data_IF_002898841539
#
_entry.id   IF_002898841539
#
_cell.length_a   1.000
_cell.length_b   1.000
_cell.length_c   1.000
_cell.angle_alpha   90.00
_cell.angle_beta   90.00
_cell.angle_gamma   90.00
#
_symmetry.space_group_name_H-M   'P 1'
#
loop_
_entity.id
_entity.type
_entity.pdbx_description
1 polymer ?
#
# COMPACT_ATOMS: atom_id res chain seq x y z
N UNK A 1 -15.68 24.86 -14.04
CA UNK A 1 -14.60 24.53 -14.00
C UNK A 1 -14.67 22.91 -14.11
N UNK A 2 -14.60 22.28 -15.45
CA UNK A 2 -15.14 20.96 -15.76
C UNK A 2 -13.42 20.18 -15.56
N UNK A 3 -13.99 19.42 -14.27
CA UNK A 3 -12.16 18.78 -14.15
C UNK A 3 -12.09 17.82 -15.40
N UNK A 4 -10.60 17.62 -15.73
CA UNK A 4 -10.48 16.62 -16.65
C UNK A 4 -10.52 15.72 -16.35
N UNK A 5 -11.26 14.70 -16.74
CA UNK A 5 -11.90 13.07 -16.44
C UNK A 5 -10.53 12.40 -16.28
N UNK A 6 -9.21 12.58 -17.25
CA UNK A 6 -8.41 12.04 -16.88
C UNK A 6 -7.63 11.97 -15.61
N UNK A 7 -7.33 13.49 -15.24
CA UNK A 7 -7.16 13.75 -13.97
C UNK A 7 -8.31 13.37 -12.99
N UNK A 8 -9.04 12.95 -13.05
CA UNK A 8 -9.99 12.50 -12.00
C UNK A 8 -9.54 11.40 -11.56
N UNK A 9 -9.67 10.43 -12.82
CA UNK A 9 -9.40 8.82 -13.03
C UNK A 9 -7.29 8.86 -12.32
N UNK A 10 -6.47 9.87 -12.60
CA UNK A 10 -5.54 9.72 -11.57
C UNK A 10 -5.11 9.58 -10.35
N UNK A 11 -6.08 10.67 -9.71
CA UNK A 11 -6.48 11.39 -8.91
C UNK A 11 -7.49 10.00 -7.60
N UNK A 12 -8.06 9.81 -8.31
CA UNK A 12 -8.81 8.33 -8.02
C UNK A 12 -7.79 7.16 -7.44
N UNK A 13 -7.38 7.14 -8.84
CA UNK A 13 -6.45 5.81 -8.28
C UNK A 13 -4.80 5.68 -7.62
N UNK A 14 -4.39 6.73 -7.20
CA UNK A 14 -3.55 7.51 -6.19
C UNK A 14 -3.73 7.40 -4.88
N UNK A 15 -5.60 8.06 -4.59
CA UNK A 15 -6.13 7.76 -3.78
C UNK A 15 -6.26 6.34 -2.92
N UNK A 16 -6.68 5.59 -4.41
CA UNK A 16 -6.71 3.81 -3.41
C UNK A 16 -5.27 3.48 -3.64
N UNK A 17 -4.05 3.52 -4.20
CA UNK A 17 -2.91 3.15 -3.60
C UNK A 17 -2.47 3.43 -2.71
N UNK A 18 -2.43 4.50 -2.12
CA UNK A 18 -2.62 5.28 0.03
C UNK A 18 -3.16 4.36 0.26
N UNK A 19 -4.53 4.34 0.18
CA UNK A 19 -5.16 3.35 1.20
C UNK A 19 -5.03 1.78 1.38
N UNK A 20 -4.63 1.52 -0.12
CA UNK A 20 -4.24 -0.41 0.16
C UNK A 20 -2.82 -0.15 0.97
N UNK A 21 -1.66 0.36 0.25
CA UNK A 21 -0.50 0.49 1.02
C UNK A 21 -0.84 0.94 2.66
N UNK A 22 -1.71 1.82 3.32
CA UNK A 22 -2.17 1.47 4.73
C UNK A 22 -2.38 0.91 5.18
N UNK A 23 -3.21 0.13 4.53
CA UNK A 23 -3.96 -1.37 4.79
C UNK A 23 -2.86 -2.48 5.15
N UNK A 24 -1.92 -2.58 4.48
CA UNK A 24 -0.99 -3.35 4.07
C UNK A 24 -0.07 -3.11 5.42
N UNK A 25 0.31 -2.30 5.55
CA UNK A 25 1.16 -1.34 6.75
C UNK A 25 0.32 -1.60 8.15
N UNK A 26 -0.87 -1.54 8.11
CA UNK A 26 -1.61 -1.76 9.55
C UNK A 26 -1.58 -3.57 9.38
N UNK A 27 -2.14 -4.42 8.52
CA UNK A 27 -1.58 -5.76 8.68
C UNK A 27 -0.28 -6.77 9.07
N UNK A 28 0.48 -5.39 8.40
CA UNK A 28 1.76 -6.64 8.73
C UNK A 28 2.30 -6.12 9.95
N UNK A 29 2.21 -4.60 10.78
CA UNK A 29 2.39 -4.67 11.98
C UNK A 29 1.20 -5.11 12.81
N UNK A 30 0.20 -5.66 12.67
CA UNK A 30 -0.96 -6.29 13.69
C UNK A 30 -0.36 -7.77 13.31
N UNK A 31 0.59 -8.18 12.22
CA UNK A 31 0.88 -9.20 12.34
C UNK A 31 2.19 -9.44 13.09
N UNK A 32 2.96 -8.45 13.53
CA UNK A 32 4.37 -8.43 13.91
C UNK A 32 4.42 -8.41 15.37
N UNK A 33 2.88 -7.36 15.62
CA UNK A 33 2.79 -7.41 17.09
C UNK A 33 2.06 -8.34 17.76
N UNK A 34 1.20 -9.22 16.76
CA UNK A 34 0.46 -10.20 17.82
C UNK A 34 -1.20 -9.44 18.64
N UNK A 35 -0.95 -10.02 19.73
CA UNK A 35 -1.98 -9.74 20.72
C UNK A 35 -1.81 -8.87 21.74
N UNK A 36 -0.11 -9.01 21.70
CA UNK A 36 0.80 -8.07 22.40
C UNK A 36 0.68 -6.82 22.77
N UNK A 37 0.34 -5.97 22.78
CA UNK A 37 0.19 -4.40 22.97
C UNK A 37 1.06 -3.80 22.94
N UNK A 38 2.36 -4.80 24.11
CA UNK A 38 3.31 -4.00 24.13
C UNK A 38 4.52 -3.43 23.32
N UNK A 39 4.63 -4.04 22.21
CA UNK A 39 5.77 -4.00 21.19
C UNK A 39 5.16 -3.54 19.77
N UNK A 40 3.91 -2.20 20.21
CA UNK A 40 3.46 -1.76 18.94
C UNK A 40 4.90 -0.52 18.05
N UNK A 41 5.86 -0.45 18.94
CA UNK A 41 7.03 0.33 18.43
C UNK A 41 7.61 -0.96 17.38
N UNK A 42 8.27 -0.58 16.12
CA UNK A 42 8.83 -1.57 15.53
C UNK A 42 10.62 -1.43 15.64
N UNK A 43 10.82 -1.04 16.78
CA UNK A 43 12.18 -0.27 16.95
C UNK A 43 12.52 -1.43 18.18
N UNK A 44 11.62 -1.80 18.57
CA UNK A 44 11.65 -2.70 19.77
C UNK A 44 11.48 -4.57 19.34
N UNK A 45 11.25 -4.66 17.70
CA UNK A 45 11.16 -5.65 16.96
C UNK A 45 11.93 -6.59 17.12
N UNK A 46 11.56 -8.22 17.36
CA UNK A 46 12.80 -9.32 17.50
C UNK A 46 12.90 -9.76 16.17
N UNK A 47 13.61 -10.40 15.58
CA UNK A 47 13.51 -11.07 14.23
C UNK A 47 12.41 -12.22 14.04
N UNK A 48 11.80 -12.34 14.97
CA UNK A 48 10.48 -12.86 15.03
C UNK A 48 9.48 -11.85 14.33
N UNK A 49 9.31 -11.20 15.38
CA UNK A 49 8.21 -9.99 14.58
C UNK A 49 8.59 -9.82 13.40
N UNK A 50 9.80 -9.40 12.80
CA UNK A 50 10.11 -8.80 11.69
C UNK A 50 9.76 -10.07 10.44
N UNK A 51 9.87 -11.43 10.85
CA UNK A 51 9.66 -12.51 10.15
C UNK A 51 7.81 -12.58 9.88
N UNK A 52 7.37 -12.38 11.06
CA UNK A 52 6.02 -12.00 11.08
C UNK A 52 5.70 -11.26 10.02
N UNK A 53 6.22 -9.59 10.30
CA UNK A 53 5.61 -8.86 9.44
C UNK A 53 6.00 -9.27 7.73
N UNK A 54 7.02 -9.91 7.39
CA UNK A 54 7.57 -9.80 5.74
C UNK A 54 6.99 -10.70 5.38
N UNK A 55 6.39 -12.01 6.49
CA UNK A 55 5.31 -13.32 6.18
C UNK A 55 3.82 -12.41 5.90
N UNK A 56 3.66 -11.30 6.48
CA UNK A 56 1.86 -10.83 6.44
C UNK A 56 2.23 -10.06 5.23
N UNK A 57 3.23 -9.41 5.04
CA UNK A 57 3.44 -8.30 4.05
C UNK A 57 3.50 -9.54 2.29
N UNK A 58 3.65 -10.60 2.45
CA UNK A 58 4.19 -11.45 1.23
C UNK A 58 2.94 -11.93 0.54
N UNK A 59 1.40 -12.03 1.66
CA UNK A 59 0.45 -12.98 1.68
C UNK A 59 -0.68 -11.98 1.86
N UNK A 60 -0.39 -10.46 1.97
CA UNK A 60 -1.69 -9.72 2.25
C UNK A 60 -2.35 -9.37 0.37
N UNK A 61 -3.30 -9.68 0.29
CA UNK A 61 -4.37 -8.81 -0.32
C UNK A 61 -3.94 -7.79 -1.40
N UNK A 62 -3.70 -6.81 -0.28
CA UNK A 62 -3.00 -5.82 -0.61
C UNK A 62 -1.99 -5.76 -1.25
N UNK A 63 -1.13 -6.43 -1.28
CA UNK A 63 0.05 -6.39 -1.76
C UNK A 63 0.42 -6.48 -3.16
N UNK A 64 -0.51 -7.38 -3.66
CA UNK A 64 -1.35 -8.18 -5.09
C UNK A 64 -1.43 -7.17 -5.53
N UNK A 65 -2.57 -6.25 -5.06
CA UNK A 65 -3.38 -5.34 -5.92
C UNK A 65 -2.27 -3.98 -6.56
N UNK A 66 -1.25 -3.49 -5.51
CA UNK A 66 -0.33 -2.17 -5.28
C UNK A 66 0.08 -2.29 -6.81
N UNK A 67 0.74 -3.49 -7.29
CA UNK A 67 1.73 -3.28 -8.13
C UNK A 67 1.15 -3.65 -9.76
N UNK A 68 -0.62 -3.51 -9.90
CA UNK A 68 -1.34 -3.58 -10.71
C UNK A 68 -1.79 -2.17 -10.94
N UNK A 69 -1.72 -1.36 -9.69
CA UNK A 69 -2.73 -0.17 -9.43
C UNK A 69 -1.65 0.67 -9.78
N UNK A 70 0.21 0.62 -8.85
CA UNK A 70 0.84 1.38 -9.76
C UNK A 70 1.21 1.52 -11.12
N UNK A 71 0.98 0.40 -11.88
CA UNK A 71 1.26 0.44 -12.94
C UNK A 71 0.49 1.01 -14.04
N UNK A 72 -0.76 0.95 -13.86
CA UNK A 72 -1.50 1.89 -14.49
C UNK A 72 -1.73 3.11 -13.80
N UNK A 73 -1.45 3.53 -12.89
CA UNK A 73 -0.83 5.44 -12.85
C UNK A 73 0.02 5.49 -13.72
N UNK A 74 1.00 5.07 -13.61
CA UNK A 74 1.73 5.22 -14.67
C UNK A 74 1.84 5.02 -16.11
N UNK A 75 1.29 4.56 -16.56
CA UNK A 75 0.78 4.14 -17.74
C UNK A 75 -0.34 5.89 -17.78
N UNK A 76 -1.15 6.01 -17.27
CA UNK A 76 -1.65 7.55 -17.21
C UNK A 76 -1.28 8.82 -17.38
N UNK A 77 -0.14 8.41 -16.02
CA UNK A 77 0.84 9.72 -16.27
C UNK A 77 1.81 10.00 -17.51
N UNK A 78 2.27 8.77 -17.80
CA UNK A 78 2.85 8.68 -19.08
C UNK A 78 2.18 8.85 -20.66
N UNK A 79 0.97 8.59 -20.52
CA UNK A 79 -0.21 8.84 -22.23
C UNK A 79 -0.34 10.33 -21.63
N UNK A 80 -0.01 11.16 -20.12
CA UNK A 80 0.08 12.43 -21.00
C UNK A 80 0.54 13.51 -20.64
N UNK A 81 2.08 12.97 -21.07
CA UNK A 81 3.56 13.41 -21.72
C UNK A 81 3.43 13.55 -22.75
N UNK A 82 2.40 12.51 -23.44
CA UNK A 82 2.72 12.59 -24.88
C UNK A 82 1.54 12.59 -25.88
N UNK A 83 0.59 13.50 -25.12
CA UNK A 83 -0.78 14.03 -25.53
C UNK A 83 -0.74 15.55 -25.56
#
# INVERSE_FOLDING_TARGET
>A
MNANPIQQRLAARKRTADQLATDLIMDCERAASGRNSGRVNPAQWNGTDWRRYVHAAAHSPAALHLSALYASIKEIEAGRVHG
#
